data_IF_721385505843
#
_entry.id   IF_721385505843
#
_cell.length_a   1.000
_cell.length_b   1.000
_cell.length_c   1.000
_cell.angle_alpha   90.00
_cell.angle_beta   90.00
_cell.angle_gamma   90.00
#
_symmetry.space_group_name_H-M   'P 1'
#
loop_
_entity.id
_entity.type
_entity.pdbx_description
1 polymer ?
#
# COMPACT_ATOMS: atom_id res chain seq x y z
N UNK A 1 8.83 -0.99 -5.41
CA UNK A 1 9.36 -1.02 -3.68
C UNK A 1 7.95 -1.81 -2.78
N UNK A 2 8.17 -2.52 -2.15
CA UNK A 2 7.06 -2.55 -0.71
C UNK A 2 7.04 -1.38 -0.16
N UNK A 3 5.37 -1.21 0.15
CA UNK A 3 5.21 0.34 0.77
C UNK A 3 6.29 0.18 2.63
N UNK A 4 6.67 1.15 2.81
CA UNK A 4 7.69 1.70 3.83
C UNK A 4 6.42 2.42 4.74
N UNK A 5 5.97 1.34 5.74
CA UNK A 5 5.47 1.93 7.42
C UNK A 5 6.35 2.15 8.33
N UNK A 6 5.96 3.60 8.49
CA UNK A 6 6.83 4.16 9.99
C UNK A 6 6.35 3.71 11.72
N UNK A 7 6.74 2.28 11.45
CA UNK A 7 6.11 1.63 12.84
C UNK A 7 6.96 2.33 14.09
N UNK A 8 8.18 2.54 13.98
CA UNK A 8 8.96 3.09 15.35
C UNK A 8 8.56 4.41 15.25
N UNK A 9 7.66 5.30 14.56
CA UNK A 9 7.37 6.52 14.54
C UNK A 9 5.31 6.69 14.94
N UNK A 10 4.96 5.34 15.38
CA UNK A 10 3.62 5.18 15.66
C UNK A 10 2.60 5.14 14.58
N UNK A 11 3.69 4.60 13.35
CA UNK A 11 2.90 4.68 12.00
C UNK A 11 2.11 3.28 12.08
N UNK A 12 1.16 2.86 11.05
CA UNK A 12 0.96 1.56 10.87
C UNK A 12 -0.04 1.38 9.45
N UNK A 13 -0.18 0.03 8.67
CA UNK A 13 -0.44 -0.38 7.57
C UNK A 13 -1.72 0.20 7.43
N UNK A 14 -2.67 0.28 8.21
CA UNK A 14 -4.21 0.95 8.02
C UNK A 14 -4.04 2.17 7.81
N UNK A 15 -3.08 2.92 8.78
CA UNK A 15 -2.97 4.32 8.50
C UNK A 15 -2.55 5.34 7.45
N UNK A 16 -1.31 4.46 6.61
CA UNK A 16 -0.99 4.69 5.47
C UNK A 16 -2.48 4.88 4.74
N UNK A 17 -3.02 3.86 4.61
CA UNK A 17 -4.40 3.81 3.57
C UNK A 17 -5.49 4.71 3.86
N UNK A 18 -5.40 5.16 5.59
CA UNK A 18 -6.40 6.47 5.84
C UNK A 18 -5.47 7.35 5.44
N UNK A 19 -4.29 7.98 5.59
CA UNK A 19 -3.08 9.19 5.21
C UNK A 19 -3.34 9.42 3.69
N UNK A 20 -3.25 7.83 2.70
CA UNK A 20 -3.59 8.39 1.35
C UNK A 20 -5.51 8.78 0.78
N UNK A 21 -6.26 8.15 1.76
CA UNK A 21 -7.73 8.52 1.60
C UNK A 21 -7.90 10.38 1.99
N UNK A 22 -6.93 10.28 3.16
CA UNK A 22 -7.34 11.92 3.23
C UNK A 22 -6.48 12.71 1.92
N UNK A 23 -5.25 12.62 1.49
CA UNK A 23 -4.13 12.99 0.69
C UNK A 23 -5.05 12.95 -0.82
N UNK A 24 -5.53 12.09 -1.29
CA UNK A 24 -6.50 11.57 -2.86
C UNK A 24 -7.74 12.71 -2.37
N UNK A 25 -8.74 12.76 -0.68
CA UNK A 25 -9.21 13.83 -1.01
C UNK A 25 -9.47 15.63 -1.07
N UNK A 26 -7.79 15.60 -0.79
CA UNK A 26 -7.31 17.15 -1.29
C UNK A 26 -7.17 17.30 -2.59
N UNK A 27 -6.71 16.20 -3.42
CA UNK A 27 -6.05 16.18 -4.49
C UNK A 27 -7.55 16.56 -5.46
N UNK A 28 -7.27 17.55 -6.21
CA UNK A 28 -8.35 17.86 -7.81
C UNK A 28 -7.65 17.36 -8.33
N UNK A 29 -8.10 16.96 -9.92
CA UNK A 29 -7.93 16.20 -10.87
C UNK A 29 -6.56 16.75 -11.44
N UNK A 30 -6.23 17.80 -11.26
CA UNK A 30 -4.89 18.30 -11.96
C UNK A 30 -3.32 18.62 -11.21
N UNK A 31 -3.87 17.84 -9.75
CA UNK A 31 -2.94 18.14 -9.01
C UNK A 31 -1.54 17.11 -9.46
N UNK A 32 -0.49 17.78 -9.26
CA UNK A 32 0.58 17.39 -9.43
C UNK A 32 1.31 16.43 -8.14
N UNK A 33 1.82 15.51 -7.94
CA UNK A 33 2.26 14.94 -6.62
C UNK A 33 3.56 14.40 -7.68
N UNK A 34 4.83 15.59 -6.25
CA UNK A 34 6.46 15.14 -6.27
C UNK A 34 6.60 13.99 -5.41
N UNK A 35 6.73 12.73 -5.28
CA UNK A 35 7.48 11.76 -4.36
C UNK A 35 8.20 12.04 -3.74
N UNK A 36 8.49 11.33 -2.64
CA UNK A 36 9.94 11.53 -1.62
C UNK A 36 10.94 11.21 -2.37
N UNK A 37 10.49 9.79 -3.01
CA UNK A 37 11.14 8.53 -3.48
C UNK A 37 10.94 8.43 -4.94
N UNK A 38 11.54 7.43 -5.91
CA UNK A 38 11.18 6.98 -7.14
C UNK A 38 11.16 8.13 -8.25
N UNK A 39 11.21 8.29 -9.41
CA UNK A 39 11.16 8.92 -10.61
C UNK A 39 10.51 9.91 -10.92
N UNK A 40 9.95 10.93 -11.76
CA UNK A 40 9.38 11.76 -12.15
C UNK A 40 8.12 12.22 -11.32
N UNK A 41 7.26 13.03 -12.09
CA UNK A 41 6.07 13.38 -11.04
C UNK A 41 4.72 12.86 -11.46
N UNK A 42 4.12 12.67 -10.03
CA UNK A 42 2.52 11.71 -10.41
C UNK A 42 1.41 12.55 -10.38
N UNK A 43 0.47 12.10 -10.28
CA UNK A 43 -0.67 12.62 -9.91
C UNK A 43 -1.62 12.08 -9.42
N UNK A 44 -2.64 12.26 -9.10
CA UNK A 44 -4.08 12.16 -8.09
C UNK A 44 -4.41 10.29 -9.02
N UNK A 45 -4.36 9.90 -9.97
CA UNK A 45 -4.76 8.90 -10.18
C UNK A 45 -3.35 7.86 -9.90
N UNK A 46 -2.33 7.95 -9.73
CA UNK A 46 -0.93 7.66 -8.96
C UNK A 46 -1.16 7.16 -7.71
N UNK A 47 -1.83 8.16 -6.93
CA UNK A 47 -2.46 7.78 -5.53
C UNK A 47 -3.39 7.38 -5.65
N UNK A 48 -4.13 7.18 -6.18
CA UNK A 48 -5.31 6.01 -6.18
C UNK A 48 -4.61 4.41 -6.36
N UNK A 49 -3.78 4.45 -7.64
CA UNK A 49 -3.20 3.16 -7.52
C UNK A 49 -2.43 2.55 -6.31
N UNK A 50 -1.99 3.37 -5.81
CA UNK A 50 -0.92 3.57 -4.99
C UNK A 50 -1.96 2.73 -3.57
N UNK A 51 -3.01 3.72 -3.26
CA UNK A 51 -4.16 3.10 -2.23
C UNK A 51 -4.50 1.85 -2.73
N UNK A 52 -4.96 1.31 -4.12
CA UNK A 52 -5.36 0.38 -4.25
C UNK A 52 -4.41 -0.84 -4.05
N UNK A 53 -3.20 -0.48 -4.22
CA UNK A 53 -2.18 -1.66 -3.91
C UNK A 53 -2.09 -1.92 -2.54
N UNK A 54 -2.71 -0.63 -1.79
CA UNK A 54 -2.06 -1.06 0.24
C UNK A 54 -3.44 -2.50 0.29
N UNK A 55 -4.88 -1.59 -0.11
CA UNK A 55 -5.89 -1.99 0.04
C UNK A 55 -5.74 -3.86 -0.52
N UNK A 56 -4.90 -4.31 -1.65
CA UNK A 56 -5.04 -5.23 -1.98
C UNK A 56 -4.04 -6.13 -1.68
N UNK A 57 -3.10 -4.93 -0.62
CA UNK A 57 -2.02 -6.30 0.24
C UNK A 57 -2.54 -5.99 1.48
N UNK A 58 -3.21 -5.28 2.09
CA UNK A 58 -4.29 -5.95 3.31
C UNK A 58 -4.91 -7.23 3.55
N UNK A 59 -5.79 -7.16 1.95
CA UNK A 59 -6.87 -8.16 1.83
C UNK A 59 -6.26 -9.38 1.57
N UNK A 60 -4.72 -9.61 0.82
CA UNK A 60 -4.49 -10.71 1.06
C UNK A 60 -3.82 -11.59 2.12
N UNK A 61 -3.69 -10.58 3.00
CA UNK A 61 -2.78 -11.09 4.36
C UNK A 61 -4.06 -11.04 5.40
N UNK A 62 -4.89 -10.35 5.53
CA UNK A 62 -6.39 -10.68 6.22
C UNK A 62 -6.69 -11.99 6.06
N UNK A 63 -7.16 -12.12 4.79
CA UNK A 63 -7.44 -13.70 4.22
C UNK A 63 -7.06 -14.57 4.91
N UNK A 64 -5.64 -14.82 5.05
CA UNK A 64 -4.73 -15.89 5.66
C UNK A 64 -4.81 -15.88 7.16
N UNK A 65 -5.50 -14.40 7.94
CA UNK A 65 -5.57 -14.18 9.22
C UNK A 65 -7.01 -14.42 9.56
N UNK A 66 -7.89 -14.66 9.08
CA UNK A 66 -8.91 -15.29 8.98
C UNK A 66 -9.23 -16.67 8.90
N UNK A 67 -8.38 -17.45 8.33
CA UNK A 67 -7.90 -18.81 7.83
C UNK A 67 -7.43 -19.20 9.10
N UNK A 68 -6.93 -18.61 10.27
CA UNK A 68 -5.99 -18.61 11.07
C UNK A 68 -4.81 -19.28 10.95
N UNK A 69 -4.20 -19.12 9.71
CA UNK A 69 -2.82 -19.31 9.79
C UNK A 69 -1.16 -19.19 10.31
N UNK A 70 -0.08 -19.66 10.78
CA UNK A 70 0.70 -19.01 11.48
C UNK A 70 1.30 -18.33 10.69
N UNK A 71 2.31 -17.24 10.67
CA UNK A 71 3.59 -16.04 10.09
C UNK A 71 3.85 -17.02 9.25
N UNK A 72 4.66 -18.22 9.30
CA UNK A 72 5.45 -18.95 8.87
C UNK A 72 4.50 -19.56 7.85
N UNK A 73 3.42 -20.11 8.14
CA UNK A 73 2.19 -20.23 6.61
C UNK A 73 2.09 -19.24 5.86
N UNK A 74 1.95 -18.38 6.10
CA UNK A 74 1.47 -16.88 5.50
C UNK A 74 2.69 -16.38 4.41
N UNK A 75 4.28 -16.82 4.82
CA UNK A 75 5.52 -16.98 4.15
C UNK A 75 5.06 -17.26 3.06
N UNK A 76 5.09 -18.77 3.42
CA UNK A 76 5.26 -20.25 2.88
C UNK A 76 4.30 -20.01 1.34
N UNK A 77 2.65 -19.58 1.53
CA UNK A 77 1.81 -19.59 0.93
C UNK A 77 2.20 -17.85 -0.04
N UNK A 78 2.46 -17.09 0.46
CA UNK A 78 3.32 -15.67 -0.50
C UNK A 78 1.85 -14.98 -1.47
N UNK A 79 1.42 -14.37 -0.22
CA UNK A 79 0.16 -13.56 -0.56
C UNK A 79 0.28 -12.68 -1.80
N UNK A 80 1.31 -11.73 -1.62
CA UNK A 80 1.72 -10.91 -2.82
C UNK A 80 2.39 -11.15 -3.42
N UNK A 81 2.48 -12.25 -4.07
CA UNK A 81 3.32 -12.61 -5.31
C UNK A 81 3.28 -12.23 -6.52
N UNK A 82 1.45 -12.05 -6.85
CA UNK A 82 0.63 -11.62 -7.91
C UNK A 82 1.30 -9.98 -8.10
N UNK A 83 1.70 -9.14 -6.70
CA UNK A 83 1.62 -7.73 -6.99
C UNK A 83 3.19 -7.34 -6.90
N UNK A 84 4.37 -8.87 -7.10
CA UNK A 84 5.59 -8.18 -7.00
C UNK A 84 5.91 -7.76 -8.45
N UNK A 85 5.60 -7.40 -9.36
CA UNK A 85 5.61 -6.65 -10.88
C UNK A 85 5.47 -5.80 -10.46
N UNK A 86 4.30 -5.09 -9.89
CA UNK A 86 4.14 -3.95 -9.26
C UNK A 86 4.59 -3.08 -8.25
N UNK A 87 5.88 -4.18 -7.69
CA UNK A 87 6.18 -3.23 -6.17
C UNK A 87 8.12 -3.40 -6.58
N UNK A 88 7.97 -3.04 -7.76
CA UNK A 88 9.43 -2.88 -8.23
C UNK A 88 9.81 -1.32 -8.19
#
# INVERSE_FOLDING_TARGET
MYPIIDHYNGGSFLGMIDAMGLAIGMACPYTKVIPGHGEGVSDRHGMLDYQNLLFTLRDGVQTHIDEGHSVEEMFAAGPTRDLEPLLE
#
